data_IF_710120343621
#
_entry.id   IF_710120343621
#
_cell.length_a   1.000
_cell.length_b   1.000
_cell.length_c   1.000
_cell.angle_alpha   90.00
_cell.angle_beta   90.00
_cell.angle_gamma   90.00
#
_symmetry.space_group_name_H-M   'P 1'
#
loop_
_entity.id
_entity.type
_entity.pdbx_description
1 polymer ?
#
# COMPACT_ATOMS: atom_id res chain seq x y z
N UNK A 1 4.42 -0.27 21.69
CA UNK A 1 3.26 -0.57 20.81
C UNK A 1 4.13 -0.70 19.42
N UNK A 2 3.90 -1.72 19.09
CA UNK A 2 4.68 -2.26 17.29
C UNK A 2 3.63 -1.62 16.12
N UNK A 3 4.41 -0.20 15.97
CA UNK A 3 4.29 0.59 14.91
C UNK A 3 3.11 -0.31 13.68
N UNK A 4 2.24 -0.28 13.24
CA UNK A 4 1.44 -0.95 12.33
C UNK A 4 2.24 -1.05 11.24
N UNK A 5 2.72 0.02 10.51
CA UNK A 5 3.15 -0.07 9.30
C UNK A 5 5.12 -0.62 9.39
N UNK A 6 5.14 -0.45 10.51
CA UNK A 6 6.90 -1.54 10.34
C UNK A 6 6.49 -2.63 10.75
N UNK A 7 5.18 -3.13 11.08
CA UNK A 7 4.77 -4.71 11.19
C UNK A 7 4.33 -5.24 9.75
N UNK A 8 3.73 -3.89 8.91
CA UNK A 8 3.45 -3.93 7.74
C UNK A 8 4.97 -4.65 7.07
N UNK A 9 5.88 -3.68 6.61
CA UNK A 9 6.81 -3.83 5.92
C UNK A 9 8.02 -4.94 6.17
N UNK A 10 8.06 -5.03 7.42
CA UNK A 10 8.93 -6.43 7.95
C UNK A 10 8.51 -7.93 7.17
N UNK A 11 6.92 -7.66 7.19
CA UNK A 11 6.17 -9.00 6.07
C UNK A 11 5.88 -8.87 4.69
N UNK A 12 6.12 -7.91 4.39
CA UNK A 12 6.20 -7.60 2.62
C UNK A 12 6.96 -8.96 2.26
N UNK A 13 7.74 -8.98 2.67
CA UNK A 13 8.87 -10.32 1.64
C UNK A 13 8.07 -11.29 2.07
N UNK A 14 7.44 -11.78 2.60
CA UNK A 14 6.65 -13.11 2.68
C UNK A 14 5.10 -13.01 2.53
N UNK A 15 4.59 -12.16 2.10
CA UNK A 15 3.22 -11.27 1.49
C UNK A 15 3.59 -11.61 -0.01
N UNK A 16 4.57 -11.07 -0.60
CA UNK A 16 4.88 -11.18 -1.84
C UNK A 16 5.08 -12.20 -2.32
N UNK A 17 5.68 -13.12 -1.32
CA UNK A 17 5.60 -14.59 -1.56
C UNK A 17 4.66 -15.85 -1.26
N UNK A 18 3.55 -15.11 -1.36
CA UNK A 18 2.39 -16.06 -1.62
C UNK A 18 2.13 -16.66 -0.16
N UNK A 19 2.29 -15.88 1.28
CA UNK A 19 1.97 -16.17 2.17
C UNK A 19 0.45 -15.59 2.41
N UNK A 20 -0.41 -16.33 2.35
CA UNK A 20 -2.15 -15.67 2.88
C UNK A 20 -2.29 -15.21 4.30
N UNK A 21 -1.92 -16.25 4.76
CA UNK A 21 -1.98 -16.05 6.51
C UNK A 21 -1.65 -14.48 6.73
N UNK A 22 -0.76 -14.45 6.40
CA UNK A 22 0.35 -12.52 6.27
C UNK A 22 -0.50 -11.50 5.72
N UNK A 23 -0.87 -12.15 4.55
CA UNK A 23 -1.52 -10.70 3.73
C UNK A 23 -2.49 -10.71 3.93
N UNK A 24 -3.80 -11.33 4.90
CA UNK A 24 -5.08 -11.50 5.40
C UNK A 24 -4.65 -10.27 6.73
N UNK A 25 -3.70 -10.82 7.31
CA UNK A 25 -3.77 -10.08 8.98
C UNK A 25 -3.03 -8.54 9.02
N UNK A 26 -2.12 -8.66 7.76
CA UNK A 26 -1.22 -7.27 7.45
C UNK A 26 -2.35 -6.43 6.65
N UNK A 27 -3.06 -7.12 5.90
CA UNK A 27 -4.32 -5.91 4.78
C UNK A 27 -5.10 -5.77 6.44
N UNK A 28 -6.16 -6.87 7.06
CA UNK A 28 -6.21 -5.84 8.32
C UNK A 28 -5.78 -5.02 8.52
N UNK A 29 -5.04 -5.23 9.74
CA UNK A 29 -4.32 -4.20 10.90
C UNK A 29 -3.90 -3.05 9.46
N UNK A 30 -3.31 -2.80 8.42
CA UNK A 30 -3.61 -1.80 8.17
C UNK A 30 -4.36 -1.30 7.69
N UNK A 31 -5.93 -1.80 6.82
CA UNK A 31 -6.65 -1.52 6.38
C UNK A 31 -7.59 -0.26 7.51
N UNK A 32 -7.36 -1.44 8.96
CA UNK A 32 -8.01 -0.59 10.24
C UNK A 32 -7.02 0.98 10.36
N UNK A 33 -6.05 0.86 10.26
CA UNK A 33 -5.01 1.71 10.58
C UNK A 33 -4.94 3.22 9.85
N UNK A 34 -5.14 2.29 8.32
CA UNK A 34 -5.57 3.98 7.60
C UNK A 34 -7.20 4.46 7.79
N UNK A 35 -8.27 3.59 7.87
CA UNK A 35 -9.44 3.77 7.87
C UNK A 35 -9.39 4.86 9.18
N UNK A 36 -8.90 4.69 10.60
CA UNK A 36 -8.63 5.56 11.95
C UNK A 36 -7.66 6.51 11.41
N UNK A 37 -7.14 6.67 11.02
CA UNK A 37 -6.24 7.71 10.48
C UNK A 37 -6.64 8.88 9.34
N UNK A 38 -8.27 8.26 9.12
CA UNK A 38 -9.05 9.20 8.24
C UNK A 38 -8.53 9.43 6.59
N UNK A 39 -8.01 8.43 6.50
CA UNK A 39 -7.19 8.07 4.48
C UNK A 39 -8.65 8.55 4.29
N UNK A 40 -9.22 9.18 2.94
CA UNK A 40 -10.10 8.98 2.21
C UNK A 40 -10.41 7.93 1.28
N UNK A 41 -11.30 7.13 1.11
CA UNK A 41 -11.53 6.12 0.02
C UNK A 41 -11.20 6.87 -0.86
N UNK A 42 -11.48 8.03 -1.94
CA UNK A 42 -10.65 8.67 -2.92
C UNK A 42 -9.42 8.48 -3.58
N UNK A 43 -8.73 8.76 -2.43
CA UNK A 43 -7.15 8.61 -2.13
C UNK A 43 -6.54 7.09 -2.48
N UNK A 44 -7.15 6.08 -1.35
CA UNK A 44 -7.06 4.83 -1.88
C UNK A 44 -7.46 4.56 -3.22
N UNK A 45 -8.46 4.81 -3.58
CA UNK A 45 -9.32 3.74 -4.56
C UNK A 45 -8.34 4.58 -5.89
N UNK A 46 -7.74 5.84 -5.78
CA UNK A 46 -7.62 6.33 -7.27
C UNK A 46 -6.16 5.66 -6.79
N UNK A 47 -5.06 4.99 -6.15
CA UNK A 47 -4.26 4.88 -6.39
C UNK A 47 -4.24 3.27 -6.90
N UNK A 48 -5.26 2.46 -5.91
CA UNK A 48 -6.03 1.24 -6.56
C UNK A 48 -6.40 0.68 -7.87
N UNK A 49 -7.36 1.93 -8.26
CA UNK A 49 -7.40 1.52 -9.80
C UNK A 49 -6.55 1.95 -10.65
N UNK A 50 -5.04 3.01 -10.61
CA UNK A 50 -4.26 3.16 -11.58
C UNK A 50 -3.37 1.20 -11.59
N UNK A 51 -3.19 0.84 -10.65
CA UNK A 51 -2.59 -0.84 -9.84
C UNK A 51 -3.32 -1.40 -10.84
N UNK A 52 -4.65 -1.36 -10.90
CA UNK A 52 -5.50 -2.24 -11.12
C UNK A 52 -5.35 -2.35 -12.66
N UNK A 53 -4.81 -1.43 -13.72
CA UNK A 53 -4.74 -1.51 -14.81
C UNK A 53 -3.70 -1.93 -15.67
N UNK A 54 -3.21 -2.54 -14.47
CA UNK A 54 -1.45 -3.04 -14.85
C UNK A 54 -1.48 -4.78 -15.02
N UNK A 55 -1.91 -5.30 -16.03
CA UNK A 55 -2.30 -6.36 -16.22
C UNK A 55 -0.70 -7.51 -15.87
N UNK A 56 -0.18 -7.70 -16.45
CA UNK A 56 0.95 -8.27 -17.22
C UNK A 56 2.39 -7.65 -16.09
N UNK A 57 3.36 -8.38 -14.98
CA UNK A 57 3.93 -7.84 -14.38
C UNK A 57 5.55 -7.31 -15.84
N UNK A 58 5.45 -7.67 -16.48
CA UNK A 58 7.05 -7.42 -17.42
C UNK A 58 6.00 -6.07 -18.54
N UNK A 59 5.04 -6.32 -18.90
CA UNK A 59 4.30 -4.82 -19.45
C UNK A 59 4.21 -4.09 -18.51
N UNK A 60 4.17 -3.94 -17.29
CA UNK A 60 3.75 -2.92 -16.41
C UNK A 60 5.21 -2.24 -15.74
N UNK A 61 6.21 -3.22 -15.57
CA UNK A 61 7.56 -2.60 -14.92
C UNK A 61 7.81 -1.37 -15.06
N UNK A 62 7.78 -0.88 -16.32
CA UNK A 62 8.31 0.69 -16.15
C UNK A 62 7.40 2.03 -15.31
N UNK A 63 5.85 1.49 -15.42
CA UNK A 63 4.95 1.97 -14.52
C UNK A 63 4.93 1.58 -13.37
N UNK A 64 4.97 0.70 -12.88
CA UNK A 64 4.89 0.22 -11.63
C UNK A 64 6.12 1.19 -11.13
N UNK A 65 7.43 0.90 -12.12
CA UNK A 65 8.46 1.99 -10.76
C UNK A 65 7.67 3.48 -11.05
N UNK A 66 7.72 4.40 -12.32
CA UNK A 66 7.18 5.48 -12.16
C UNK A 66 5.72 5.87 -11.52
N UNK A 67 4.93 4.94 -11.16
CA UNK A 67 4.23 4.94 -9.91
C UNK A 67 5.14 5.55 -8.26
N UNK A 68 6.22 5.14 -8.04
CA UNK A 68 6.94 5.81 -6.71
C UNK A 68 6.84 7.46 -6.94
N UNK A 69 7.29 8.27 -7.91
CA UNK A 69 7.35 9.26 -8.34
C UNK A 69 5.69 9.97 -7.22
N UNK A 70 4.68 9.62 -8.35
CA UNK A 70 3.53 10.13 -7.84
C UNK A 70 3.05 9.59 -6.29
N UNK A 71 3.64 8.60 -5.67
CA UNK A 71 3.05 8.06 -4.41
C UNK A 71 3.71 9.42 -3.73
N UNK A 72 4.91 9.36 -4.07
CA UNK A 72 6.20 10.80 -3.39
C UNK A 72 5.16 11.90 -3.10
N UNK A 73 4.46 12.87 -4.34
CA UNK A 73 3.73 13.46 -4.64
C UNK A 73 2.81 13.95 -3.61
N UNK A 74 2.19 12.31 -3.67
CA UNK A 74 0.99 12.84 -3.02
C UNK A 74 0.96 12.72 -1.56
N UNK A 75 2.39 11.70 -0.92
CA UNK A 75 2.28 11.69 0.58
C UNK A 75 2.73 13.88 0.40
N UNK A 76 3.71 14.02 -0.50
CA UNK A 76 3.90 15.80 -0.03
C UNK A 76 2.65 16.74 0.29
N UNK A 77 2.02 16.53 -0.61
CA UNK A 77 0.99 16.96 -0.61
C UNK A 77 -0.68 16.99 0.77
N UNK A 78 -0.53 15.58 0.95
CA UNK A 78 -1.61 14.90 2.02
C UNK A 78 -1.03 15.06 3.05
N UNK A 79 0.20 14.46 3.44
CA UNK A 79 0.97 14.72 4.77
C UNK A 79 1.25 15.81 5.65
N UNK A 80 1.75 15.08 6.52
CA UNK A 80 2.03 16.68 7.69
C UNK A 80 3.33 16.61 7.51
N UNK A 81 4.07 17.77 7.49
CA UNK A 81 5.30 18.07 7.52
C UNK A 81 5.81 17.76 9.23
N UNK A 82 6.73 17.00 9.72
CA UNK A 82 7.71 17.16 10.91
C UNK A 82 9.09 17.44 10.75
N UNK A 83 10.03 17.76 12.11
CA UNK A 83 11.43 17.36 11.87
C UNK A 83 11.95 16.22 11.19
N UNK A 84 11.06 14.69 11.46
CA UNK A 84 11.40 13.45 11.33
C UNK A 84 11.07 12.92 9.87
N UNK A 85 10.04 13.82 9.06
CA UNK A 85 9.71 13.67 7.78
C UNK A 85 8.34 14.21 7.45
N UNK A 86 7.23 13.34 6.43
CA UNK A 86 6.07 13.42 6.47
C UNK A 86 5.45 12.12 7.52
N UNK A 87 4.65 12.56 7.72
CA UNK A 87 3.41 11.59 8.89
C UNK A 87 2.12 11.80 8.25
N UNK A 88 1.69 10.78 8.41
CA UNK A 88 -0.08 10.37 8.31
C UNK A 88 -0.47 9.57 7.68
N UNK A 89 -1.54 8.90 7.06
CA UNK A 89 -2.19 7.60 6.86
C UNK A 89 -1.69 8.01 5.13
N UNK A 90 -1.76 9.24 4.38
CA UNK A 90 -1.24 9.08 2.81
C UNK A 90 0.06 8.54 2.57
N UNK A 91 1.43 9.50 3.85
CA UNK A 91 2.64 8.68 3.96
C UNK A 91 2.45 7.56 4.34
N UNK A 92 2.07 7.42 4.97
CA UNK A 92 2.09 5.41 5.60
C UNK A 92 1.88 4.68 4.49
N UNK A 93 0.30 4.70 3.84
CA UNK A 93 0.35 4.27 2.34
C UNK A 93 1.23 3.99 1.72
N UNK A 94 1.86 5.29 1.46
CA UNK A 94 2.96 5.68 0.18
C UNK A 94 4.15 4.58 0.87
N UNK A 95 4.81 4.77 1.92
CA UNK A 95 5.39 3.68 2.53
C UNK A 95 5.44 2.16 2.24
N UNK A 96 4.47 1.60 2.42
CA UNK A 96 4.35 0.56 2.31
C UNK A 96 3.83 0.17 0.57
N UNK A 97 3.47 0.67 0.07
CA UNK A 97 2.93 0.85 -1.49
C UNK A 97 4.79 0.89 -2.40
N UNK A 98 5.52 1.66 -1.60
CA UNK A 98 6.62 2.02 -2.47
C UNK A 98 7.37 0.37 -2.02
N UNK A 99 7.45 0.38 -0.69
CA UNK A 99 8.50 -1.07 -0.12
C UNK A 99 7.65 -2.70 -0.64
N UNK A 100 6.64 -2.40 -1.40
CA UNK A 100 6.00 -3.83 -2.18
C UNK A 100 6.50 -3.66 -3.81
N UNK A 101 6.22 -2.31 -4.32
CA UNK A 101 6.98 -1.83 -5.18
C UNK A 101 8.34 -2.35 -5.79
N UNK A 102 9.40 -2.46 -4.90
CA UNK A 102 10.58 -2.66 -4.24
C UNK A 102 10.98 -4.18 -4.51
N UNK A 103 10.25 -4.84 -3.92
CA UNK A 103 9.69 -6.15 -3.33
C UNK A 103 9.51 -7.46 -4.84
N UNK A 104 8.76 -6.66 -5.59
CA UNK A 104 8.46 -7.17 -7.04
C UNK A 104 9.27 -7.43 -8.01
N UNK A 105 9.59 -9.02 -7.63
CA UNK A 105 11.05 -9.60 -8.83
C UNK A 105 9.95 -10.30 -9.96
N UNK A 106 8.77 -10.53 -10.10
CA UNK A 106 8.59 -11.56 -10.74
C UNK A 106 6.88 -11.32 -11.07
N UNK A 107 6.23 -11.77 -11.88
CA UNK A 107 4.52 -11.60 -11.98
C UNK A 107 4.07 -12.56 -10.45
N UNK A 108 4.44 -13.24 -10.18
CA UNK A 108 3.60 -13.99 -8.86
C UNK A 108 3.73 -12.53 -7.84
N UNK A 109 4.90 -12.11 -7.39
CA UNK A 109 5.27 -10.98 -7.14
C UNK A 109 3.61 -9.88 -6.98
N UNK A 110 3.64 -9.49 -8.25
CA UNK A 110 3.57 -8.64 -8.66
C UNK A 110 1.78 -9.18 -8.04
N UNK A 111 1.29 -10.15 -8.56
CA UNK A 111 -0.31 -10.66 -8.36
C UNK A 111 -0.75 -10.69 -6.83
N UNK A 112 0.49 -11.35 -6.28
CA UNK A 112 0.16 -11.33 -4.54
C UNK A 112 -0.10 -9.61 -4.04
N UNK A 113 0.90 -8.73 -4.87
CA UNK A 113 0.77 -7.55 -4.60
C UNK A 113 -0.64 -6.87 -4.67
N UNK A 114 -1.39 -6.59 -6.15
CA UNK A 114 -2.79 -6.54 -6.52
C UNK A 114 -3.03 -7.18 -5.04
N UNK A 115 -3.56 -8.32 -5.04
CA UNK A 115 -4.45 -8.90 -3.84
C UNK A 115 -4.24 -8.19 -2.67
N UNK A 116 -2.43 -7.87 -2.17
CA UNK A 116 -2.70 -7.38 -0.79
C UNK A 116 -3.44 -6.00 -0.69
N UNK A 117 -3.39 -5.30 -1.63
CA UNK A 117 -3.25 -3.94 -1.66
C UNK A 117 -5.38 -3.93 -1.66
N UNK A 118 -5.75 -4.95 -2.76
CA UNK A 118 -7.38 -5.25 -2.65
C UNK A 118 -7.89 -5.49 -1.59
N UNK A 119 -7.24 -6.56 -0.45
CA UNK A 119 -7.22 -6.57 1.12
C UNK A 119 -7.37 -5.92 1.84
N UNK A 120 -6.56 -4.56 1.43
CA UNK A 120 -6.47 -3.08 2.06
C UNK A 120 -7.04 -2.45 2.18
N UNK A 121 -7.62 -2.29 0.14
CA UNK A 121 -8.91 -1.19 0.12
C UNK A 121 -10.22 -1.65 0.80
N UNK A 122 -10.56 -3.08 0.95
CA UNK A 122 -11.74 -3.76 1.65
C UNK A 122 -11.57 -3.47 3.21
N UNK A 123 -10.99 -4.05 3.63
CA UNK A 123 -11.00 -3.61 4.88
C UNK A 123 -10.55 -1.91 5.46
N UNK A 124 -10.14 -1.29 4.55
CA UNK A 124 -10.39 0.38 4.84
C UNK A 124 -11.62 0.36 4.94
N UNK A 125 -12.26 -0.25 4.16
CA UNK A 125 -13.71 0.31 3.76
C UNK A 125 -14.56 -0.31 4.78
N UNK A 126 -14.47 -1.51 5.75
CA UNK A 126 -14.91 -1.72 6.32
C UNK A 126 -15.18 -1.33 7.88
N UNK A 127 -13.96 -1.21 7.88
CA UNK A 127 -13.74 0.03 9.43
C UNK A 127 -13.94 1.40 9.10
N UNK A 128 -14.91 1.70 7.73
CA UNK A 128 -15.44 3.01 8.08
C UNK A 128 -14.77 4.38 7.15
N UNK A 129 -14.01 3.69 6.46
CA UNK A 129 -12.99 4.34 5.74
C UNK A 129 -14.05 5.29 4.24
N UNK A 130 -14.15 6.72 4.73
CA UNK A 130 -14.69 7.29 3.56
C UNK A 130 -14.92 8.17 2.25
#
# INVERSE_FOLDING_TARGET
MDNVVENVLKNIPDILRGNRKKLIENADAFGEHLARNKLSTSQIRNIFNEIKTMKKFEESKDRLLLLKPKLAYLAGRHGKRTRDGLVGAVPDMVKVLSKCIDEIHNEEDFENFKQFFEAVLAYHRYYGGE
#
